data_IF_968432867442
#
_entry.id   IF_968432867442
#
_cell.length_a   1.000
_cell.length_b   1.000
_cell.length_c   1.000
_cell.angle_alpha   90.00
_cell.angle_beta   90.00
_cell.angle_gamma   90.00
#
_symmetry.space_group_name_H-M   'P 1'
#
loop_
_entity.id
_entity.type
_entity.pdbx_description
1 polymer ?
#
# COMPACT_ATOMS: atom_id res chain seq x y z
N UNK A 1 -24.26 -23.33 -26.37
CA UNK A 1 -23.88 -22.18 -26.84
C UNK A 1 -23.19 -22.31 -25.23
N UNK A 2 -21.91 -22.08 -24.86
CA UNK A 2 -21.21 -21.85 -23.91
C UNK A 2 -21.19 -20.24 -24.01
N UNK A 3 -21.29 -19.76 -22.72
CA UNK A 3 -20.94 -18.46 -21.94
C UNK A 3 -19.60 -17.94 -22.26
N UNK A 4 -19.67 -16.68 -23.37
CA UNK A 4 -18.50 -16.52 -23.69
C UNK A 4 -17.29 -15.90 -22.21
N UNK A 5 -16.42 -16.43 -22.59
CA UNK A 5 -15.16 -15.67 -21.69
C UNK A 5 -15.25 -14.07 -21.72
N UNK A 6 -15.02 -14.14 -20.25
CA UNK A 6 -15.86 -12.72 -19.38
C UNK A 6 -13.61 -11.90 -19.91
N UNK A 7 -13.83 -10.75 -20.82
CA UNK A 7 -12.58 -10.27 -21.33
C UNK A 7 -12.02 -9.15 -20.18
N UNK A 8 -10.62 -9.88 -19.51
CA UNK A 8 -9.97 -9.35 -18.70
C UNK A 8 -10.39 -8.69 -16.93
N UNK A 9 -10.82 -10.09 -16.12
CA UNK A 9 -10.50 -9.41 -15.32
C UNK A 9 -8.99 -9.17 -14.89
N UNK A 10 -8.71 -7.86 -14.42
CA UNK A 10 -7.46 -7.52 -14.16
C UNK A 10 -7.63 -7.89 -12.47
N UNK A 11 -7.13 -9.15 -12.41
CA UNK A 11 -7.19 -9.58 -10.92
C UNK A 11 -6.34 -8.86 -10.15
N UNK A 12 -7.64 -8.68 -8.87
CA UNK A 12 -6.81 -8.02 -7.75
C UNK A 12 -6.11 -8.44 -7.03
N UNK A 13 -4.51 -7.37 -6.54
CA UNK A 13 -3.49 -7.64 -5.78
C UNK A 13 -3.39 -8.61 -5.08
N UNK A 14 -2.83 -9.62 -4.82
CA UNK A 14 -2.71 -10.27 -3.75
C UNK A 14 -1.19 -10.47 -3.14
N UNK A 15 -1.03 -10.38 -1.82
CA UNK A 15 0.49 -9.98 -1.29
C UNK A 15 1.30 -10.55 -1.31
N UNK A 16 0.89 -11.90 -1.98
CA UNK A 16 2.12 -13.04 -2.14
C UNK A 16 2.99 -12.96 -3.84
N UNK A 17 2.76 -11.77 -4.46
CA UNK A 17 2.71 -11.78 -5.87
C UNK A 17 3.55 -10.02 -6.56
N UNK A 18 3.53 -9.44 -5.18
CA UNK A 18 3.89 -8.29 -5.52
C UNK A 18 5.16 -7.70 -5.18
N UNK A 19 6.14 -7.31 -5.98
CA UNK A 19 7.29 -6.83 -6.01
C UNK A 19 7.72 -5.36 -6.11
N UNK A 20 9.08 -4.84 -5.66
CA UNK A 20 9.48 -3.70 -5.44
C UNK A 20 9.35 -2.68 -7.23
N UNK A 21 10.23 -4.29 -8.02
CA UNK A 21 9.69 -3.18 -9.01
C UNK A 21 8.20 -2.44 -9.93
N UNK A 22 7.14 -3.76 -9.78
CA UNK A 22 6.00 -3.44 -9.79
C UNK A 22 5.33 -1.91 -8.92
N UNK A 23 5.67 -1.92 -8.01
CA UNK A 23 5.06 -0.63 -7.54
C UNK A 23 6.08 0.36 -7.32
N UNK A 24 7.05 0.51 -8.25
CA UNK A 24 8.80 1.68 -8.35
C UNK A 24 8.13 2.73 -8.45
N UNK A 25 7.34 3.11 -9.45
CA UNK A 25 6.64 4.22 -9.85
C UNK A 25 5.62 5.30 -9.23
N UNK A 26 4.62 3.98 -8.78
CA UNK A 26 4.07 5.10 -7.85
C UNK A 26 4.74 5.28 -6.15
N UNK A 27 5.30 3.98 -5.68
CA UNK A 27 6.16 4.81 -4.55
C UNK A 27 7.07 5.89 -4.76
N UNK A 28 7.54 6.19 -5.90
CA UNK A 28 8.46 7.64 -6.32
C UNK A 28 7.56 8.45 -5.43
N UNK A 29 5.91 8.17 -5.60
CA UNK A 29 5.18 9.73 -5.84
C UNK A 29 5.33 9.76 -3.73
N UNK A 30 5.82 9.07 -3.43
CA UNK A 30 5.79 9.34 -1.68
C UNK A 30 4.33 9.25 -1.24
N UNK A 31 3.54 9.19 -1.47
CA UNK A 31 2.23 9.04 -1.07
C UNK A 31 1.78 8.60 0.05
N UNK A 32 2.72 7.29 0.53
CA UNK A 32 2.46 6.47 1.47
C UNK A 32 4.41 6.23 1.55
N UNK A 33 4.84 5.35 2.66
CA UNK A 33 5.94 4.56 2.85
C UNK A 33 5.46 3.95 4.28
N UNK A 34 6.37 3.17 5.02
CA UNK A 34 6.69 2.29 6.02
C UNK A 34 7.86 3.17 6.95
N UNK A 35 7.69 3.28 8.10
CA UNK A 35 8.58 4.59 8.65
C UNK A 35 9.65 3.55 9.85
N UNK A 36 10.74 3.87 9.68
CA UNK A 36 12.32 2.95 9.64
C UNK A 36 11.99 2.48 11.23
N UNK A 37 11.78 3.43 12.17
CA UNK A 37 11.14 3.03 13.26
C UNK A 37 9.85 2.57 14.11
N UNK A 38 9.62 1.99 14.94
CA UNK A 38 8.71 1.38 15.29
C UNK A 38 7.81 2.59 16.27
N UNK A 39 7.17 2.40 17.17
CA UNK A 39 6.09 3.89 17.85
C UNK A 39 6.05 3.22 18.97
N UNK A 40 6.05 4.18 20.01
CA UNK A 40 6.32 3.76 21.44
C UNK A 40 5.77 2.25 22.06
N UNK A 41 5.07 1.71 21.49
CA UNK A 41 4.40 0.38 21.63
C UNK A 41 4.64 -0.75 20.78
N UNK A 42 5.98 -0.65 20.41
CA UNK A 42 7.06 -1.29 19.27
C UNK A 42 6.04 -1.82 17.99
N UNK A 43 5.02 -0.64 17.75
CA UNK A 43 4.14 -1.20 16.48
C UNK A 43 4.98 -0.45 14.93
N UNK A 44 5.35 -1.01 13.86
CA UNK A 44 5.08 -0.77 12.37
C UNK A 44 4.70 0.43 11.87
N UNK A 45 4.56 1.68 11.65
CA UNK A 45 3.78 2.88 11.27
C UNK A 45 4.36 3.21 9.80
N UNK A 46 3.18 2.80 8.89
CA UNK A 46 2.75 3.39 7.46
C UNK A 46 2.34 4.54 7.85
N UNK A 47 3.00 5.70 7.17
CA UNK A 47 2.64 6.38 7.01
C UNK A 47 1.60 7.09 5.37
N UNK A 48 0.71 8.17 5.20
CA UNK A 48 -0.42 8.09 4.40
C UNK A 48 -0.41 9.39 4.20
N UNK A 49 0.36 10.29 3.09
CA UNK A 49 0.16 12.03 2.91
C UNK A 49 -0.82 11.88 2.06
N UNK A 50 -2.09 12.03 2.51
CA UNK A 50 -3.52 11.63 1.86
C UNK A 50 -3.58 13.22 0.72
N UNK A 51 -2.77 14.19 1.05
CA UNK A 51 -2.59 15.42 -0.20
C UNK A 51 -2.34 14.91 -1.60
N UNK A 52 -0.96 14.01 -1.45
CA UNK A 52 -0.11 13.11 -2.50
C UNK A 52 -1.10 12.33 -3.19
N UNK A 53 -2.68 11.74 -2.87
CA UNK A 53 -3.26 11.00 -3.37
C UNK A 53 -4.48 11.49 -4.71
N UNK A 54 -4.50 11.69 -5.93
CA UNK A 54 -4.67 12.64 -6.86
C UNK A 54 -5.57 11.69 -7.18
N UNK A 55 -7.04 11.75 -7.73
CA UNK A 55 -7.84 10.79 -8.31
C UNK A 55 -7.73 11.02 -9.79
N UNK A 56 -7.78 9.79 -10.20
CA UNK A 56 -6.63 10.13 -11.72
C UNK A 56 -5.90 9.48 -11.95
N UNK A 57 -4.83 10.06 -11.46
CA UNK A 57 -3.65 10.18 -11.43
C UNK A 57 -2.56 8.83 -11.71
N UNK A 58 -3.11 7.57 -11.22
CA UNK A 58 -2.91 6.26 -10.95
C UNK A 58 -3.84 5.66 -11.43
N UNK A 59 -3.78 4.11 -11.99
CA UNK A 59 -4.88 2.83 -12.69
C UNK A 59 -4.97 2.84 -10.98
N UNK A 60 -6.33 2.56 -10.31
CA UNK A 60 -6.69 2.02 -8.84
C UNK A 60 -5.87 0.75 -8.44
N UNK A 61 -5.70 0.03 -9.50
CA UNK A 61 -4.53 -1.57 -9.40
C UNK A 61 -3.48 -1.07 -8.93
N UNK A 62 -2.88 -0.28 -9.38
CA UNK A 62 -1.38 0.18 -9.25
C UNK A 62 -1.35 0.64 -7.73
N UNK A 63 -2.37 1.74 -7.40
CA UNK A 63 -2.97 2.27 -5.77
C UNK A 63 -3.07 1.20 -4.90
N UNK A 64 -3.80 0.13 -5.75
CA UNK A 64 -3.89 -1.04 -4.45
C UNK A 64 -2.53 -1.69 -3.96
N UNK A 65 -2.15 -1.99 -5.23
CA UNK A 65 -0.98 -2.58 -5.27
C UNK A 65 0.05 -2.18 -4.58
N UNK A 66 0.57 -0.77 -4.37
CA UNK A 66 1.35 -0.02 -3.55
C UNK A 66 0.70 -0.25 -2.00
N UNK A 67 -0.40 -0.39 -2.10
CA UNK A 67 -1.15 -0.61 -0.22
C UNK A 67 -1.14 -1.67 0.03
N UNK A 68 -0.84 -2.85 -0.58
CA UNK A 68 -0.53 -4.74 -0.29
C UNK A 68 0.88 -4.43 -0.05
N UNK A 69 1.95 -3.60 -0.84
CA UNK A 69 3.32 -3.85 -0.79
C UNK A 69 3.80 -2.98 0.62
N UNK A 70 2.67 -2.07 0.91
CA UNK A 70 3.27 -1.43 2.37
C UNK A 70 3.06 -2.07 3.67
N UNK A 71 1.70 -2.78 3.49
CA UNK A 71 1.45 -3.36 4.44
C UNK A 71 2.08 -5.13 4.81
N UNK A 72 2.32 -5.46 3.91
CA UNK A 72 3.50 -6.52 3.75
C UNK A 72 4.61 -6.42 4.31
N UNK A 73 5.01 -5.38 4.14
CA UNK A 73 6.41 -4.41 4.75
C UNK A 73 6.43 -4.50 6.12
N UNK A 74 5.23 -4.03 6.53
CA UNK A 74 5.28 -3.71 7.75
C UNK A 74 5.07 -4.38 8.46
N UNK A 75 4.22 -5.87 8.08
CA UNK A 75 4.00 -6.74 8.77
C UNK A 75 5.05 -7.54 8.74
N UNK A 76 6.60 -8.02 7.57
CA UNK A 76 7.31 -8.51 8.25
C UNK A 76 8.58 -7.46 9.09
N UNK A 77 8.28 -6.37 9.54
CA UNK A 77 8.90 -5.39 10.39
C UNK A 77 8.07 -5.63 11.80
N UNK A 78 7.09 -5.99 11.85
CA UNK A 78 6.07 -6.44 12.92
C UNK A 78 6.55 -7.87 13.78
N UNK A 79 6.82 -8.60 12.44
CA UNK A 79 6.70 -10.01 12.74
C UNK A 79 8.43 -10.66 13.07
N UNK A 80 9.25 -9.38 12.67
CA UNK A 80 10.72 -9.31 13.19
C UNK A 80 10.60 -8.44 14.18
N UNK A 81 10.11 -7.72 14.99
CA UNK A 81 10.23 -7.24 16.34
C UNK A 81 9.18 -7.79 17.28
N UNK A 82 8.45 -9.14 17.07
CA UNK A 82 7.76 -10.16 17.60
C UNK A 82 6.74 -9.52 18.21
N UNK A 83 5.70 -8.74 17.17
CA UNK A 83 4.53 -8.11 17.38
C UNK A 83 3.47 -8.54 15.85
N UNK A 84 2.08 -8.15 16.06
CA UNK A 84 1.39 -8.71 15.46
C UNK A 84 0.43 -7.24 14.76
N UNK A 85 0.59 -6.20 15.01
CA UNK A 85 0.27 -4.84 15.26
C UNK A 85 0.90 -4.10 14.25
N UNK A 86 0.25 -2.87 13.74
CA UNK A 86 1.15 -2.49 12.81
C UNK A 86 -0.15 -1.11 13.31
N UNK A 87 0.31 0.40 12.87
CA UNK A 87 0.03 1.18 12.76
C UNK A 87 -0.03 2.25 11.51
N UNK A 88 -1.59 2.37 11.46
CA UNK A 88 -1.95 3.91 10.31
C UNK A 88 -1.46 5.25 10.14
N UNK A 89 -0.98 5.95 9.81
CA UNK A 89 -0.99 7.08 10.33
C UNK A 89 -1.94 7.97 9.18
N UNK A 90 -2.71 8.69 8.78
CA UNK A 90 -3.06 9.77 7.67
C UNK A 90 -2.79 10.83 8.33
N UNK A 91 -2.38 11.39 7.64
CA UNK A 91 -1.74 13.03 7.51
C UNK A 91 -2.40 13.45 6.38
N UNK A 92 -3.72 14.49 6.97
CA UNK A 92 -5.06 14.83 6.00
C UNK A 92 -4.48 16.48 6.39
N UNK A 93 -3.32 17.00 6.69
CA UNK A 93 -2.98 18.26 6.11
C UNK A 93 -3.09 18.62 4.78
N UNK A 94 -3.92 20.22 4.31
CA UNK A 94 -4.05 20.07 2.93
C UNK A 94 -5.31 19.27 2.30
N UNK A 95 -5.57 17.98 2.67
CA UNK A 95 -6.59 17.16 1.82
C UNK A 95 -7.40 17.93 1.71
N UNK A 96 -7.83 17.91 0.12
CA UNK A 96 -9.25 18.40 -0.60
C UNK A 96 -9.98 17.16 -0.96
N UNK A 97 -11.39 17.26 -1.21
CA UNK A 97 -11.77 16.37 -1.45
C UNK A 97 -12.62 16.87 -3.15
#
# INVERSE_FOLDING_TARGET
>A
MQPAANPTSAADPRPDHITASQVAKEASSGKAYVHSHLDVYGRPAIVIRTRLHVVGQYPINDSKRLAVFLIDQAIAQAQAAGGEQILGIFDLRDFQV
#
